data_IF_406136748942
#
_entry.id   IF_406136748942
#
_cell.length_a   1.000
_cell.length_b   1.000
_cell.length_c   1.000
_cell.angle_alpha   90.00
_cell.angle_beta   90.00
_cell.angle_gamma   90.00
#
_symmetry.space_group_name_H-M   'P 1'
#
loop_
_entity.id
_entity.type
_entity.pdbx_description
1 polymer ?
#
# COMPACT_ATOMS: atom_id res chain seq x y z
N UNK A 1 -5.01 -0.68 -18.52
CA UNK A 1 -4.28 -0.86 -16.99
C UNK A 1 -4.37 -2.08 -15.80
N UNK A 2 -3.48 -2.91 -16.28
CA UNK A 2 -3.66 -3.98 -15.56
C UNK A 2 -3.16 -3.30 -14.10
N UNK A 3 -4.51 -3.67 -13.08
CA UNK A 3 -4.70 -3.47 -11.60
C UNK A 3 -3.46 -4.32 -11.26
N UNK A 4 -3.02 -3.31 -10.06
CA UNK A 4 -2.03 -3.96 -8.82
C UNK A 4 -3.16 -4.70 -7.96
N UNK A 5 -2.83 -5.79 -8.36
CA UNK A 5 -3.08 -6.85 -7.61
C UNK A 5 -2.06 -7.38 -6.76
N UNK A 6 -1.29 -7.15 -5.42
CA UNK A 6 -0.29 -7.93 -4.81
C UNK A 6 -0.01 -9.51 -4.94
N UNK A 7 0.33 -9.88 -6.33
CA UNK A 7 0.59 -10.83 -6.01
C UNK A 7 0.68 -12.12 -4.84
N UNK A 8 0.35 -12.84 -4.91
CA UNK A 8 0.11 -13.95 -3.51
C UNK A 8 1.15 -13.64 -3.20
N UNK A 9 1.51 -12.88 -1.39
CA UNK A 9 2.16 -13.24 -0.45
C UNK A 9 2.34 -14.93 -0.56
N UNK A 10 3.08 -15.52 -0.62
CA UNK A 10 3.82 -16.93 0.37
C UNK A 10 4.58 -15.97 1.57
N UNK A 11 3.42 -16.64 2.46
CA UNK A 11 3.71 -16.49 3.78
C UNK A 11 5.30 -16.03 4.02
N UNK A 12 5.85 -14.67 4.63
CA UNK A 12 6.85 -14.38 5.20
C UNK A 12 6.78 -15.67 6.53
N UNK A 13 7.88 -16.70 6.34
CA UNK A 13 8.30 -17.56 7.69
C UNK A 13 8.55 -16.53 8.34
N UNK A 14 8.20 -16.50 9.99
CA UNK A 14 8.40 -16.00 10.62
C UNK A 14 10.10 -16.72 11.02
N UNK A 15 11.11 -15.97 11.43
CA UNK A 15 12.08 -15.54 11.55
C UNK A 15 11.78 -15.00 12.48
N UNK A 16 12.15 -16.22 13.98
CA UNK A 16 11.96 -15.58 15.12
C UNK A 16 13.55 -15.29 15.86
N UNK A 17 13.39 -13.45 15.71
CA UNK A 17 14.49 -13.33 16.31
C UNK A 17 14.09 -12.37 17.59
N UNK A 18 14.31 -12.85 19.17
CA UNK A 18 13.71 -12.59 20.56
C UNK A 18 14.76 -10.80 20.37
N UNK A 19 13.92 -10.15 19.67
CA UNK A 19 14.00 -8.59 20.39
C UNK A 19 13.53 -8.21 22.07
N UNK A 20 14.54 -7.85 22.82
CA UNK A 20 14.19 -7.97 24.00
C UNK A 20 13.55 -6.56 24.04
N UNK A 21 12.14 -6.92 25.41
CA UNK A 21 11.42 -6.30 25.27
C UNK A 21 12.41 -5.25 26.58
N UNK A 22 11.98 -3.72 25.92
CA UNK A 22 11.68 -2.78 26.29
C UNK A 22 10.36 -2.26 27.26
N UNK A 23 10.27 -2.68 28.22
CA UNK A 23 9.10 -2.09 28.71
C UNK A 23 9.09 -0.22 28.83
N UNK A 24 7.76 0.01 27.82
CA UNK A 24 7.42 1.40 28.07
C UNK A 24 6.41 1.63 29.11
N UNK A 25 6.78 2.30 30.27
CA UNK A 25 5.67 2.70 31.02
C UNK A 25 4.13 3.00 30.79
N UNK A 26 2.90 2.58 30.94
CA UNK A 26 1.73 3.29 30.73
C UNK A 26 1.53 4.89 30.54
N UNK A 27 0.83 5.14 29.89
CA UNK A 27 0.93 7.08 29.98
C UNK A 27 -0.29 7.39 31.41
N UNK A 28 0.05 8.16 32.54
CA UNK A 28 -0.34 8.53 33.24
C UNK A 28 -2.21 8.83 33.04
N UNK A 29 -2.89 8.57 34.08
CA UNK A 29 -4.33 8.27 33.59
C UNK A 29 -4.89 9.89 33.65
N UNK A 30 -5.68 10.22 32.53
CA UNK A 30 -6.53 11.50 32.58
C UNK A 30 -7.12 12.34 33.92
N UNK A 31 -6.68 13.24 34.54
CA UNK A 31 -7.16 13.85 35.45
C UNK A 31 -8.83 14.39 35.41
N UNK A 32 -9.72 13.71 36.04
CA UNK A 32 -11.21 14.01 36.34
C UNK A 32 -11.46 15.29 37.06
N UNK A 33 -12.44 16.29 36.12
CA UNK A 33 -12.90 17.28 36.34
C UNK A 33 -14.03 17.86 35.19
N UNK A 34 -14.79 17.85 35.99
CA UNK A 34 -16.45 18.47 35.21
C UNK A 34 -17.73 17.55 34.87
N UNK A 35 -18.50 17.55 35.20
CA UNK A 35 -19.79 17.25 35.26
C UNK A 35 -20.32 17.95 34.39
N UNK A 36 -21.36 18.01 33.23
CA UNK A 36 -22.71 18.39 33.71
C UNK A 36 -23.83 17.23 33.47
N UNK A 37 -24.90 16.90 34.05
CA UNK A 37 -25.89 15.89 34.17
C UNK A 37 -26.92 15.93 32.98
N UNK A 38 -27.45 15.14 32.22
CA UNK A 38 -28.77 15.02 31.50
C UNK A 38 -28.95 12.98 31.85
N UNK A 39 -30.46 13.43 33.25
CA UNK A 39 -30.81 12.08 32.72
C UNK A 39 -31.51 11.43 31.54
N UNK A 40 -31.01 10.15 31.11
CA UNK A 40 -32.01 9.14 30.73
C UNK A 40 -32.02 7.75 30.91
N UNK A 41 -33.05 7.79 32.35
CA UNK A 41 -33.15 6.28 32.72
C UNK A 41 -33.46 5.82 31.35
N UNK A 42 -32.71 4.25 31.24
CA UNK A 42 -32.82 3.24 30.14
C UNK A 42 -33.00 2.15 30.81
N UNK A 43 -33.68 1.33 31.53
CA UNK A 43 -33.29 0.08 32.15
C UNK A 43 -32.94 -1.35 31.33
N UNK A 44 -31.99 -2.23 31.86
CA UNK A 44 -31.75 -3.42 31.25
C UNK A 44 -32.81 -4.30 30.71
N UNK A 45 -32.08 -4.25 29.38
CA UNK A 45 -32.28 -6.02 29.04
C UNK A 45 -31.66 -6.20 27.68
N UNK A 46 -30.63 -6.27 27.20
CA UNK A 46 -30.19 -6.77 25.91
C UNK A 46 -29.10 -7.45 25.83
N UNK A 47 -29.24 -8.95 26.12
CA UNK A 47 -27.90 -10.08 25.77
C UNK A 47 -27.21 -9.51 25.06
N UNK A 48 -26.08 -11.35 24.66
CA UNK A 48 -25.01 -11.00 23.95
C UNK A 48 -24.95 -10.64 22.50
N UNK A 49 -26.07 -10.47 21.74
CA UNK A 49 -26.27 -10.11 20.51
C UNK A 49 -25.00 -8.76 19.55
N UNK A 50 -25.26 -7.73 20.74
CA UNK A 50 -24.70 -6.46 20.39
C UNK A 50 -23.23 -6.29 19.35
N UNK A 51 -22.60 -7.81 19.46
CA UNK A 51 -21.24 -7.72 19.05
C UNK A 51 -21.17 -8.03 17.58
N UNK A 52 -21.50 -8.55 17.20
CA UNK A 52 -21.38 -9.20 15.99
C UNK A 52 -22.61 -8.06 14.80
N UNK A 53 -23.23 -7.39 15.38
CA UNK A 53 -23.87 -6.33 14.05
C UNK A 53 -23.12 -5.11 14.39
N UNK A 54 -22.69 -4.76 15.41
CA UNK A 54 -21.37 -4.04 15.32
C UNK A 54 -20.17 -4.12 14.72
N UNK A 55 -19.64 -5.64 14.50
CA UNK A 55 -18.42 -5.98 13.58
C UNK A 55 -18.80 -5.63 12.03
N UNK A 56 -20.15 -6.10 11.66
CA UNK A 56 -20.66 -5.82 10.36
C UNK A 56 -20.65 -4.24 10.25
N UNK A 57 -21.49 -3.24 10.86
CA UNK A 57 -21.77 -1.95 10.50
C UNK A 57 -19.78 -1.48 10.50
N UNK A 58 -19.02 -2.10 11.42
CA UNK A 58 -17.50 -1.15 11.02
C UNK A 58 -17.23 -1.60 10.34
N UNK A 59 -17.33 -3.22 9.56
CA UNK A 59 -16.65 -3.33 8.21
C UNK A 59 -17.51 -2.64 7.08
N UNK A 60 -18.82 -2.90 6.81
CA UNK A 60 -19.21 -1.53 5.60
C UNK A 60 -18.69 -0.37 5.75
N UNK A 61 -18.51 0.14 7.00
CA UNK A 61 -18.28 1.68 6.93
C UNK A 61 -16.63 1.51 6.43
N UNK A 62 -15.77 0.87 6.37
CA UNK A 62 -14.39 0.35 6.44
C UNK A 62 -14.51 0.51 5.04
N UNK A 63 -14.84 -0.59 4.52
CA UNK A 63 -15.65 -0.81 2.99
C UNK A 63 -15.51 -0.43 2.27
N UNK A 64 -16.76 0.94 2.58
CA UNK A 64 -17.36 2.41 2.02
C UNK A 64 -15.99 3.26 1.84
N UNK A 65 -15.33 3.42 2.83
CA UNK A 65 -14.55 4.67 3.20
C UNK A 65 -13.22 3.81 2.02
N UNK A 66 -13.40 2.67 2.08
CA UNK A 66 -11.80 2.12 1.28
C UNK A 66 -12.34 2.61 -0.44
N UNK A 67 -13.54 2.11 -1.06
CA UNK A 67 -13.88 2.16 -2.05
C UNK A 67 -13.91 4.11 -2.35
N UNK A 68 -14.28 4.56 -1.98
CA UNK A 68 -14.31 6.18 -1.83
C UNK A 68 -13.08 6.32 -2.37
N UNK A 69 -11.98 6.15 -1.09
CA UNK A 69 -10.46 6.67 -1.44
C UNK A 69 -9.95 5.98 -2.08
N UNK A 70 -10.09 4.50 -2.59
CA UNK A 70 -9.60 3.91 -4.03
C UNK A 70 -10.40 4.57 -5.03
N UNK A 71 -11.63 5.21 -5.20
CA UNK A 71 -11.82 6.21 -6.24
C UNK A 71 -11.23 7.32 -6.81
N UNK A 72 -10.97 7.91 -5.51
CA UNK A 72 -10.14 9.14 -5.46
C UNK A 72 -8.47 8.96 -6.10
N UNK A 73 -7.97 7.89 -5.51
CA UNK A 73 -6.64 7.80 -5.99
C UNK A 73 -6.76 7.23 -7.34
N UNK A 74 -7.53 6.57 -8.28
CA UNK A 74 -7.87 6.21 -9.32
C UNK A 74 -8.02 7.26 -9.94
N UNK A 75 -8.37 8.84 -9.37
CA UNK A 75 -8.99 9.88 -10.47
C UNK A 75 -7.64 10.68 -10.58
N UNK A 76 -7.02 10.65 -9.32
CA UNK A 76 -5.45 11.35 -9.19
C UNK A 76 -4.48 10.32 -9.76
N UNK A 77 -4.30 9.16 -10.22
CA UNK A 77 -3.58 8.73 -11.25
C UNK A 77 -3.70 9.06 -12.40
N UNK A 78 -5.21 9.31 -12.61
CA UNK A 78 -5.28 9.79 -14.34
C UNK A 78 -5.00 11.13 -14.32
N UNK A 79 -5.64 12.24 -13.78
CA UNK A 79 -5.53 13.26 -13.75
C UNK A 79 -4.50 14.10 -13.48
N UNK A 80 -3.83 13.36 -12.68
CA UNK A 80 -2.30 14.39 -12.00
C UNK A 80 -2.25 15.89 -11.08
N UNK A 81 -3.62 15.35 -10.33
CA UNK A 81 -4.23 16.99 -9.63
C UNK A 81 -2.96 17.68 -8.15
N UNK A 82 -2.69 16.03 -7.57
CA UNK A 82 -1.69 16.30 -6.57
C UNK A 82 -0.34 17.08 -6.75
N UNK A 83 0.22 17.47 -6.11
CA UNK A 83 1.96 17.72 -6.56
C UNK A 83 2.61 16.31 -5.97
N UNK A 84 3.80 16.52 -6.58
CA UNK A 84 4.97 15.27 -6.40
C UNK A 84 4.72 14.83 -4.93
N UNK A 85 4.66 15.51 -3.90
CA UNK A 85 4.77 14.94 -2.40
C UNK A 85 3.48 14.60 -1.97
N UNK A 86 2.19 15.05 -2.52
CA UNK A 86 0.97 14.62 -1.78
C UNK A 86 0.35 13.68 -2.73
N UNK A 87 0.93 13.09 -3.66
CA UNK A 87 0.62 12.20 -4.60
C UNK A 87 1.37 10.90 -3.91
N UNK A 88 2.65 10.71 -3.84
CA UNK A 88 3.18 10.10 -2.96
C UNK A 88 2.93 9.70 -1.61
N UNK A 89 2.47 10.50 -0.44
CA UNK A 89 1.84 10.55 0.15
C UNK A 89 0.59 9.65 0.51
N UNK A 90 -0.17 9.45 -0.71
CA UNK A 90 -1.32 9.21 -1.32
C UNK A 90 -0.99 7.85 -1.32
N UNK A 91 -0.27 7.70 -2.23
CA UNK A 91 0.16 6.08 -2.84
C UNK A 91 0.65 5.37 -1.82
N UNK A 92 0.85 5.87 -0.80
CA UNK A 92 1.69 4.80 0.45
C UNK A 92 1.07 4.79 1.45
N UNK A 93 -0.70 5.83 1.90
CA UNK A 93 -1.48 5.40 2.44
C UNK A 93 -2.46 4.61 1.74
N UNK A 94 -2.45 4.78 0.70
CA UNK A 94 -3.24 3.32 -0.06
C UNK A 94 -3.06 1.77 -0.24
N UNK A 95 -1.54 2.14 0.08
CA UNK A 95 -0.64 0.65 0.38
C UNK A 95 -0.77 0.32 1.63
N UNK A 96 -0.59 0.70 2.49
CA UNK A 96 -0.56 0.59 4.23
C UNK A 96 -2.37 0.27 4.43
N UNK A 97 -3.59 1.15 3.62
CA UNK A 97 -5.05 0.72 3.91
C UNK A 97 -5.29 -0.66 3.39
N UNK A 98 -4.52 -1.05 2.26
CA UNK A 98 -4.55 -2.14 1.18
C UNK A 98 -4.08 -3.40 1.89
N UNK A 99 -3.09 -3.09 2.49
CA UNK A 99 -2.21 -4.31 3.76
C UNK A 99 -3.27 -5.00 4.72
N UNK A 100 -3.75 -3.80 5.45
CA UNK A 100 -4.11 -3.54 6.66
C UNK A 100 -5.54 -4.16 6.47
N UNK A 101 -6.22 -3.70 5.38
CA UNK A 101 -7.53 -4.38 5.02
C UNK A 101 -7.20 -5.91 4.72
N UNK A 102 -6.26 -6.55 4.44
CA UNK A 102 -5.73 -7.62 3.85
C UNK A 102 -5.99 -8.39 5.20
N UNK A 103 -5.22 -7.19 6.36
CA UNK A 103 -4.57 -8.48 7.24
C UNK A 103 -5.50 -8.64 8.28
N UNK A 104 -6.88 -7.99 8.11
CA UNK A 104 -7.96 -7.94 8.77
C UNK A 104 -8.94 -9.14 8.61
N UNK A 105 -8.83 -9.82 7.80
CA UNK A 105 -9.34 -11.14 7.09
C UNK A 105 -9.76 -10.75 6.04
N UNK A 106 -10.19 -9.14 5.63
CA UNK A 106 -11.07 -9.13 4.04
C UNK A 106 -10.33 -9.99 3.23
N UNK A 107 -11.12 -10.84 2.25
CA UNK A 107 -10.93 -11.76 1.27
C UNK A 107 -10.53 -10.79 0.37
N UNK A 108 -9.11 -11.59 -0.12
CA UNK A 108 -8.68 -10.29 -1.70
C UNK A 108 -9.50 -10.63 -2.99
N UNK A 109 -10.75 -11.04 -2.92
CA UNK A 109 -11.65 -11.19 -3.45
C UNK A 109 -12.56 -10.21 -3.46
N UNK A 110 -13.09 -9.54 -2.53
CA UNK A 110 -13.72 -8.93 -1.93
C UNK A 110 -12.92 -7.07 -2.17
N UNK A 111 -11.91 -7.69 -1.51
CA UNK A 111 -10.88 -6.08 -2.03
C UNK A 111 -10.57 -5.78 -3.58
N UNK A 112 -10.24 -6.62 -4.16
CA UNK A 112 -10.78 -6.61 -6.05
C UNK A 112 -12.00 -6.07 -6.38
N UNK A 113 -13.56 -7.02 -5.46
CA UNK A 113 -14.57 -6.34 -5.79
C UNK A 113 -14.64 -4.62 -5.44
N UNK A 114 -14.49 -4.29 -4.54
CA UNK A 114 -14.21 -2.88 -4.22
C UNK A 114 -13.23 -1.95 -4.87
N UNK A 115 -12.03 -2.13 -5.44
CA UNK A 115 -11.25 -1.54 -6.54
C UNK A 115 -11.86 -1.92 -7.76
N UNK A 116 -12.78 -2.56 -8.24
CA UNK A 116 -13.66 -3.03 -9.78
C UNK A 116 -14.61 -1.67 -9.58
N UNK A 117 -15.24 -1.31 -8.43
CA UNK A 117 -16.49 -0.52 -7.77
C UNK A 117 -15.99 0.64 -7.98
N UNK A 118 -14.63 0.75 -7.21
CA UNK A 118 -14.09 2.25 -7.53
C UNK A 118 -13.59 2.56 -8.20
N UNK A 119 -13.16 1.84 -9.04
CA UNK A 119 -12.26 2.19 -10.67
C UNK A 119 -13.85 2.52 -11.63
N UNK A 120 -14.53 1.75 -11.45
CA UNK A 120 -16.20 2.37 -11.78
C UNK A 120 -16.68 3.85 -11.88
N UNK A 121 -16.68 3.84 -10.16
CA UNK A 121 -17.05 5.69 -9.61
C UNK A 121 -16.00 6.20 -10.08
N UNK A 122 -14.53 6.25 -10.24
CA UNK A 122 -13.39 7.23 -11.00
C UNK A 122 -14.17 7.13 -12.32
N UNK A 123 -14.46 6.63 -13.12
CA UNK A 123 -14.85 6.52 -14.90
C UNK A 123 -16.19 7.23 -15.13
N UNK A 124 -16.78 7.53 -14.10
CA UNK A 124 -17.89 8.13 -14.07
C UNK A 124 -17.75 9.36 -14.95
N UNK A 125 -18.62 9.85 -15.85
CA UNK A 125 -18.50 11.40 -15.95
C UNK A 125 -18.71 12.34 -15.50
N UNK A 126 -18.96 12.79 -14.52
CA UNK A 126 -18.66 13.52 -13.38
C UNK A 126 -17.75 13.76 -12.83
N UNK A 127 -16.28 12.89 -12.64
CA UNK A 127 -15.58 12.90 -12.44
C UNK A 127 -14.04 12.49 -13.71
N UNK A 128 -14.48 12.56 -15.21
CA UNK A 128 -13.72 12.91 -16.30
C UNK A 128 -13.07 13.84 -16.84
N UNK A 129 -13.40 15.42 -16.09
CA UNK A 129 -12.62 16.63 -16.70
C UNK A 129 -11.79 16.73 -15.59
N UNK A 130 -10.54 16.79 -15.56
CA UNK A 130 -9.42 16.88 -14.89
C UNK A 130 -8.92 17.84 -14.70
N UNK A 131 -9.97 19.21 -15.52
CA UNK A 131 -9.34 20.74 -14.96
C UNK A 131 -10.80 21.12 -14.26
N UNK A 132 -11.70 20.71 -13.36
CA UNK A 132 -12.83 20.94 -12.80
C UNK A 132 -12.15 21.09 -11.30
N UNK A 133 -12.87 22.25 -10.68
CA UNK A 133 -12.74 21.99 -8.95
C UNK A 133 -13.17 21.09 -7.87
N UNK A 134 -14.30 20.18 -8.77
CA UNK A 134 -14.96 19.54 -7.91
C UNK A 134 -14.47 17.87 -7.52
N UNK A 135 -13.53 17.65 -8.76
CA UNK A 135 -12.35 16.75 -9.23
C UNK A 135 -11.17 16.35 -8.57
N UNK A 136 -10.80 17.89 -8.46
CA UNK A 136 -9.57 18.17 -7.49
C UNK A 136 -9.96 17.95 -6.21
N UNK A 137 -11.19 19.02 -5.37
CA UNK A 137 -12.05 18.38 -4.37
C UNK A 137 -11.94 17.09 -3.48
N UNK A 138 -12.49 16.06 -4.79
CA UNK A 138 -13.01 14.98 -4.51
C UNK A 138 -11.40 14.51 -3.81
N UNK A 139 -10.68 14.15 -5.28
CA UNK A 139 -9.38 13.84 -4.81
C UNK A 139 -8.45 14.10 -3.29
N UNK A 140 -8.31 15.71 -2.83
CA UNK A 140 -8.20 16.25 -2.28
C UNK A 140 -8.59 15.33 -0.53
N UNK A 141 -10.12 15.07 -0.79
CA UNK A 141 -10.55 14.65 -0.07
C UNK A 141 -10.50 13.06 0.52
N UNK A 142 -10.28 12.25 -0.34
CA UNK A 142 -9.62 10.76 -0.74
C UNK A 142 -8.64 10.66 -0.14
N UNK A 143 -7.26 12.43 -0.17
CA UNK A 143 -6.27 11.89 0.55
C UNK A 143 -6.05 12.48 1.63
N UNK A 144 -7.25 13.16 2.50
CA UNK A 144 -7.42 13.43 3.90
C UNK A 144 -8.07 12.15 4.87
N UNK A 145 -8.93 11.57 3.69
CA UNK A 145 -9.48 10.30 4.57
C UNK A 145 -8.54 9.74 4.87
N UNK A 146 -7.64 9.10 3.49
CA UNK A 146 -6.94 8.02 4.10
C UNK A 146 -5.51 8.49 5.25
N UNK A 147 -4.89 9.61 5.48
CA UNK A 147 -4.04 10.08 5.87
C UNK A 147 -4.80 10.37 7.77
N UNK A 148 -6.51 10.20 7.88
CA UNK A 148 -6.87 9.99 8.94
C UNK A 148 -7.19 8.75 9.34
N UNK A 149 -7.13 8.02 8.41
CA UNK A 149 -8.07 6.28 8.56
C UNK A 149 -6.23 5.62 8.84
N UNK A 150 -5.68 5.60 7.89
CA UNK A 150 -4.07 4.59 8.30
C UNK A 150 -3.44 4.65 9.70
N UNK A 151 -3.00 6.05 10.51
CA UNK A 151 -2.57 5.97 11.71
C UNK A 151 -3.75 5.01 12.79
N UNK A 152 -4.98 5.33 12.52
CA UNK A 152 -6.22 5.09 13.53
C UNK A 152 -6.23 3.32 13.33
N UNK A 153 -5.97 2.79 12.26
CA UNK A 153 -6.14 1.19 11.54
C UNK A 153 -5.09 0.51 11.66
N UNK A 154 -3.65 1.44 11.39
CA UNK A 154 -2.08 0.94 11.82
C UNK A 154 -1.35 1.20 13.05
N UNK A 155 -1.94 2.01 13.29
CA UNK A 155 -0.23 3.30 13.98
C UNK A 155 0.89 3.50 13.15
N UNK A 156 0.66 3.20 11.92
CA UNK A 156 1.75 4.15 11.09
C UNK A 156 1.26 5.04 11.09
N UNK A 157 2.45 5.82 10.78
CA UNK A 157 2.02 8.01 10.15
C UNK A 157 3.08 7.63 9.43
N UNK A 158 3.10 8.77 8.02
CA UNK A 158 3.48 8.70 6.80
C UNK A 158 4.58 9.71 7.01
N UNK A 159 5.73 8.69 6.96
CA UNK A 159 6.92 9.59 6.96
C UNK A 159 7.60 9.92 5.87
N UNK A 160 7.62 10.91 4.83
CA UNK A 160 8.34 10.82 3.49
C UNK A 160 9.72 10.06 3.07
N UNK A 161 10.37 10.41 4.29
CA UNK A 161 11.95 9.32 4.22
C UNK A 161 11.45 8.03 3.85
N UNK A 162 10.72 7.55 5.30
CA UNK A 162 10.70 6.05 4.99
C UNK A 162 9.74 5.47 4.02
N UNK A 163 8.74 6.04 3.31
CA UNK A 163 8.07 5.74 2.39
C UNK A 163 8.69 6.23 0.93
N UNK A 164 9.72 7.00 1.14
CA UNK A 164 10.25 7.07 -0.45
C UNK A 164 11.46 5.11 0.00
N UNK A 165 11.82 4.91 1.19
CA UNK A 165 12.42 3.64 1.21
C UNK A 165 11.60 2.71 0.84
N UNK A 166 10.76 2.56 1.33
CA UNK A 166 9.63 1.38 1.24
C UNK A 166 9.21 1.14 -0.17
N UNK A 167 8.87 2.32 -0.87
CA UNK A 167 9.00 2.06 -2.46
C UNK A 167 9.85 1.83 -3.06
N UNK A 168 11.13 2.46 -2.58
CA UNK A 168 12.31 2.10 -3.41
C UNK A 168 12.55 0.56 -3.39
N UNK A 169 12.62 0.13 -2.60
CA UNK A 169 12.94 -1.26 -2.22
C UNK A 169 11.71 -2.36 -2.40
N UNK A 170 10.89 -1.70 -2.74
CA UNK A 170 9.98 -2.52 -3.55
C UNK A 170 10.30 -2.47 -5.37
N UNK A 171 10.64 -1.45 -5.78
CA UNK A 171 11.11 -1.18 -7.10
C UNK A 171 12.76 -2.30 -7.11
N UNK A 172 13.51 -1.80 -6.40
CA UNK A 172 14.69 -2.43 -6.26
C UNK A 172 14.73 -3.74 -6.22
N UNK A 173 13.87 -4.64 -5.48
CA UNK A 173 13.50 -5.85 -5.16
C UNK A 173 13.26 -6.52 -6.24
N UNK A 174 12.27 -5.87 -7.39
CA UNK A 174 11.64 -6.40 -8.74
C UNK A 174 12.59 -5.90 -9.90
N UNK A 175 13.70 -5.06 -10.00
CA UNK A 175 14.73 -5.03 -10.73
C UNK A 175 15.53 -5.67 -10.83
N UNK A 176 15.80 -6.15 -9.27
CA UNK A 176 16.87 -6.88 -8.76
C UNK A 176 16.62 -8.65 -9.31
N UNK A 177 15.03 -8.68 -8.95
CA UNK A 177 14.66 -10.09 -9.92
C UNK A 177 14.80 -10.34 -11.29
N UNK A 178 14.35 -9.22 -11.85
CA UNK A 178 14.42 -8.92 -13.38
C UNK A 178 15.34 -9.12 -13.97
N UNK A 179 16.76 -8.89 -13.58
CA UNK A 179 17.97 -9.31 -14.18
C UNK A 179 18.78 -10.42 -13.46
N UNK A 180 17.71 -10.73 -12.64
CA UNK A 180 18.32 -12.56 -12.25
C UNK A 180 17.40 -13.39 -13.21
N UNK A 181 16.47 -12.95 -13.46
CA UNK A 181 16.22 -13.32 -14.29
C UNK A 181 16.54 -13.62 -15.83
N UNK A 182 16.78 -12.40 -16.25
CA UNK A 182 17.34 -12.33 -17.42
C UNK A 182 18.72 -12.56 -17.71
N UNK A 183 19.43 -13.18 -16.52
CA UNK A 183 20.64 -14.03 -16.05
C UNK A 183 20.62 -15.98 -17.16
N UNK A 184 19.32 -16.11 -16.77
CA UNK A 184 19.18 -17.46 -17.32
C UNK A 184 18.41 -17.64 -17.61
N UNK A 185 17.36 -16.59 -18.58
CA UNK A 185 16.31 -16.13 -19.81
C UNK A 185 16.85 -15.06 -20.34
N UNK A 186 17.83 -15.08 -21.34
CA UNK A 186 18.42 -13.88 -21.90
C UNK A 186 17.54 -12.74 -22.63
N UNK A 187 16.68 -13.95 -23.80
CA UNK A 187 15.52 -13.58 -24.54
C UNK A 187 14.66 -12.88 -24.18
N UNK A 188 14.58 -12.71 -22.50
CA UNK A 188 13.22 -12.21 -22.22
C UNK A 188 13.21 -10.86 -21.34
N UNK A 189 14.49 -10.35 -21.83
CA UNK A 189 15.26 -8.66 -21.62
C UNK A 189 15.70 -8.38 -22.77
N UNK A 190 15.21 -7.07 -23.11
CA UNK A 190 16.12 -6.49 -24.42
C UNK A 190 17.31 -5.68 -23.55
N UNK A 191 18.80 -5.73 -24.60
CA UNK A 191 20.22 -4.64 -23.90
C UNK A 191 19.58 -3.56 -23.19
N UNK A 192 18.47 -2.41 -23.78
CA UNK A 192 18.12 -1.61 -23.34
C UNK A 192 17.53 -1.56 -21.99
N UNK A 193 16.28 -2.72 -21.83
CA UNK A 193 15.86 -2.64 -20.60
C UNK A 193 16.86 -3.06 -19.16
N UNK A 194 17.34 -3.75 -19.69
CA UNK A 194 18.59 -4.27 -18.82
C UNK A 194 19.53 -3.58 -18.28
N UNK A 195 20.06 -2.64 -19.49
CA UNK A 195 21.02 -1.30 -19.20
C UNK A 195 20.06 -0.35 -18.33
N UNK A 196 18.58 -0.11 -18.37
CA UNK A 196 17.85 0.56 -17.21
C UNK A 196 17.83 -0.05 -16.31
N UNK A 197 17.89 -0.97 -15.60
CA UNK A 197 17.60 -1.98 -14.61
C UNK A 197 18.88 -1.98 -13.95
N UNK A 198 20.15 -2.30 -14.51
CA UNK A 198 21.30 -1.61 -13.72
C UNK A 198 21.46 -0.74 -13.66
N UNK A 199 21.14 0.54 -14.14
CA UNK A 199 21.10 2.08 -13.68
C UNK A 199 20.72 2.05 -12.44
N UNK A 200 19.56 1.66 -12.65
CA UNK A 200 17.95 2.15 -11.43
C UNK A 200 19.08 1.43 -10.08
N UNK A 201 19.30 0.01 -9.79
CA UNK A 201 19.61 -1.09 -9.00
C UNK A 201 20.92 0.12 -8.47
N UNK A 202 22.14 -0.01 -9.37
CA UNK A 202 23.16 1.00 -8.70
C UNK A 202 22.79 2.54 -8.01
N UNK A 203 21.74 2.75 -8.32
CA UNK A 203 21.36 4.28 -8.17
C UNK A 203 20.48 4.06 -6.38
N UNK A 204 19.97 3.16 -6.67
CA UNK A 204 19.39 2.26 -5.10
C UNK A 204 20.20 1.69 -4.68
N UNK A 205 21.33 1.19 -4.58
CA UNK A 205 22.31 0.50 -3.84
C UNK A 205 23.45 1.68 -3.44
N UNK A 206 23.46 2.92 -4.05
CA UNK A 206 24.28 3.80 -4.12
C UNK A 206 23.30 5.20 -2.75
N UNK A 207 22.30 4.98 -2.52
CA UNK A 207 21.15 5.61 -2.25
C UNK A 207 21.11 5.03 -0.47
N UNK A 208 20.94 4.08 -0.95
CA UNK A 208 20.78 3.14 0.18
C UNK A 208 22.25 2.91 1.45
N UNK A 209 23.30 2.99 1.05
CA UNK A 209 24.58 3.73 1.46
C UNK A 209 24.50 4.99 2.00
N UNK A 210 23.68 6.06 1.79
CA UNK A 210 23.52 7.48 2.30
C UNK A 210 22.54 7.31 3.39
N UNK A 211 21.60 6.23 2.99
CA UNK A 211 20.54 6.29 3.99
C UNK A 211 20.51 5.35 4.71
N UNK A 212 21.89 4.71 5.15
CA UNK A 212 22.34 3.56 6.31
C UNK A 212 21.01 2.48 6.09
N UNK A 213 20.80 2.14 4.99
CA UNK A 213 19.36 0.64 4.52
C UNK A 213 20.76 -0.77 4.24
N UNK A 214 20.39 -1.54 4.80
CA UNK A 214 21.06 -2.66 4.91
C UNK A 214 20.76 -3.44 3.44
N UNK A 215 21.66 -3.15 2.43
CA UNK A 215 21.83 -3.78 0.88
C UNK A 215 21.79 -5.28 1.26
N UNK A 216 22.22 -5.88 2.15
CA UNK A 216 22.12 -7.12 2.24
C UNK A 216 20.91 -7.39 2.44
N UNK A 217 20.15 -7.06 3.12
CA UNK A 217 18.54 -7.22 3.22
C UNK A 217 17.31 -7.13 2.35
N UNK A 218 17.75 -5.76 1.25
CA UNK A 218 17.04 -5.72 0.17
C UNK A 218 17.38 -6.90 -0.74
N UNK A 219 18.81 -7.37 -0.78
CA UNK A 219 19.50 -8.41 -2.20
C UNK A 219 18.55 -9.77 -1.62
N UNK A 220 18.83 -10.27 -0.04
CA UNK A 220 18.39 -11.15 0.40
C UNK A 220 16.85 -11.65 -0.19
N UNK A 221 16.16 -10.13 -0.11
CA UNK A 221 14.41 -10.36 -0.54
C UNK A 221 14.43 -10.80 -1.91
N UNK A 222 15.03 -10.18 -2.91
CA UNK A 222 15.08 -10.03 -4.43
C UNK A 222 15.82 -11.74 -4.64
N UNK A 223 16.65 -12.08 -3.61
CA UNK A 223 17.21 -13.58 -4.29
C UNK A 223 15.73 -14.77 -3.48
N UNK A 224 14.90 -14.35 -2.35
CA UNK A 224 13.88 -14.99 -2.37
C UNK A 224 12.99 -15.29 -2.93
N UNK A 225 12.69 -14.13 -4.11
CA UNK A 225 11.86 -13.84 -5.23
C UNK A 225 12.08 -14.76 -6.11
N UNK A 226 13.25 -14.28 -6.77
CA UNK A 226 13.85 -15.16 -7.86
C UNK A 226 13.41 -17.10 -7.73
N UNK A 227 14.26 -16.79 -6.52
CA UNK A 227 14.08 -18.62 -6.19
C UNK A 227 12.45 -18.84 -6.18
N UNK A 228 11.71 -18.58 -6.71
CA UNK A 228 10.41 -19.39 -6.80
C UNK A 228 10.08 -19.52 -8.47
N UNK A 229 11.04 -18.58 -9.18
CA UNK A 229 11.51 -18.80 -10.91
C UNK A 229 11.98 -20.06 -11.33
N UNK A 230 12.01 -21.12 -11.34
CA UNK A 230 13.17 -21.94 -11.73
C UNK A 230 13.20 -22.44 -13.50
N UNK A 231 12.29 -21.45 -14.29
CA UNK A 231 12.17 -21.83 -15.40
C UNK A 231 12.03 -20.60 -16.35
N UNK A 232 12.23 -21.10 -17.97
CA UNK A 232 12.39 -19.34 -18.53
C UNK A 232 10.29 -19.77 -19.42
N UNK A 233 9.73 -19.73 -18.23
CA UNK A 233 8.17 -19.61 -18.52
C UNK A 233 7.40 -18.11 -18.74
N UNK A 234 6.18 -18.29 -18.57
CA UNK A 234 5.17 -17.54 -18.61
C UNK A 234 5.52 -16.59 -17.46
N UNK A 235 5.74 -17.13 -16.16
CA UNK A 235 5.94 -16.23 -14.83
C UNK A 235 6.96 -15.67 -14.85
N UNK A 236 8.19 -16.05 -15.20
CA UNK A 236 9.83 -15.11 -15.86
C UNK A 236 9.21 -13.97 -16.65
N UNK A 237 8.49 -14.33 -17.50
CA UNK A 237 8.27 -13.12 -18.78
C UNK A 237 7.13 -11.94 -17.73
N UNK A 238 6.08 -12.85 -17.24
CA UNK A 238 5.64 -11.50 -16.56
C UNK A 238 6.25 -10.73 -15.31
N UNK A 239 6.88 -11.53 -14.50
CA UNK A 239 8.17 -10.73 -13.82
C UNK A 239 8.97 -9.97 -14.41
N UNK A 240 9.48 -9.75 -15.30
CA UNK A 240 10.31 -8.74 -16.31
C UNK A 240 8.97 -7.65 -16.42
N UNK A 241 8.31 -8.07 -17.17
CA UNK A 241 7.11 -6.99 -17.51
C UNK A 241 6.59 -6.21 -16.76
N UNK A 242 6.22 -6.86 -14.84
CA UNK A 242 5.92 -6.10 -14.50
C UNK A 242 6.48 -5.09 -13.97
N UNK A 243 8.09 -5.66 -13.89
CA UNK A 243 9.35 -5.13 -13.33
C UNK A 243 9.64 -3.62 -14.19
N UNK A 244 9.14 -3.74 -15.44
CA UNK A 244 9.81 -2.41 -16.37
C UNK A 244 8.70 -1.51 -16.43
N UNK A 245 7.32 -1.97 -16.20
CA UNK A 245 6.07 -1.10 -16.30
C UNK A 245 6.29 -0.73 -14.99
N UNK A 246 6.41 -1.21 -13.87
CA UNK A 246 7.03 -0.43 -12.62
C UNK A 246 8.47 0.63 -12.33
N UNK A 247 9.00 0.14 -13.35
CA UNK A 247 10.26 1.07 -13.52
C UNK A 247 9.90 2.38 -14.16
N UNK A 248 9.06 2.19 -15.32
CA UNK A 248 8.61 3.41 -16.13
C UNK A 248 7.91 4.50 -16.02
N UNK A 249 6.65 3.67 -15.28
CA UNK A 249 5.93 4.64 -14.10
C UNK A 249 6.52 5.07 -12.93
N UNK A 250 8.10 5.18 -12.25
CA UNK A 250 8.80 5.89 -11.63
C UNK A 250 9.30 6.86 -12.67
N UNK A 251 9.67 6.94 -13.51
CA UNK A 251 10.93 7.63 -14.24
C UNK A 251 9.95 8.84 -14.81
N UNK A 252 8.91 9.20 -14.83
CA UNK A 252 7.74 10.18 -14.75
C UNK A 252 7.31 10.69 -14.18
#
# INVERSE_FOLDING_TARGET
MALWAPAGTTALADTGEQRAKVAVPPPPAPDKAGEPTAEATIGEKSGPAGGADKAAATREALSSLYAGTTAAWFVEMRCRLLDKAERRAFEWHMGVLTRALQASGLADRELAGLQQLAQKDANDTARHDCGDDETRAFVVKGLKAVRLMVPKLTGLSYDPENAWLDRHTLIYTLVVTGLAIADFCPEFMADDVRSRFDGYRTDIERRAKVNHLSLAELRAQALQRTAAIKSCDDQARTAIAKATKLLSEFEE
#
